data_IF_330015859998
#
_entry.id   IF_330015859998
#
_cell.length_a   1.000
_cell.length_b   1.000
_cell.length_c   1.000
_cell.angle_alpha   90.00
_cell.angle_beta   90.00
_cell.angle_gamma   90.00
#
_symmetry.space_group_name_H-M   'P 1'
#
loop_
_entity.id
_entity.type
_entity.pdbx_description
1 polymer ?
#
# COMPACT_ATOMS: atom_id res chain seq x y z
N UNK A 1 7.33 6.98 14.50
CA UNK A 1 7.07 7.89 13.39
C UNK A 1 6.21 6.65 12.36
N UNK A 2 4.99 6.61 11.86
CA UNK A 2 4.77 5.82 11.00
C UNK A 2 5.35 5.79 9.96
N UNK A 3 6.14 5.37 8.98
CA UNK A 3 6.21 5.65 7.64
C UNK A 3 5.33 5.48 6.38
N UNK A 4 5.78 5.97 5.33
CA UNK A 4 4.79 5.84 4.34
C UNK A 4 4.27 4.15 4.04
N UNK A 5 5.28 3.25 4.05
CA UNK A 5 4.98 2.02 3.81
C UNK A 5 4.26 1.31 4.76
N UNK A 6 4.52 1.66 6.11
CA UNK A 6 3.12 1.40 7.15
C UNK A 6 1.66 1.69 7.11
N UNK A 7 2.12 3.30 5.99
CA UNK A 7 0.71 4.31 6.06
C UNK A 7 0.07 3.32 4.89
N UNK A 8 0.64 3.07 3.87
CA UNK A 8 0.15 2.28 2.29
C UNK A 8 -0.51 0.93 3.00
N UNK A 9 0.61 0.27 3.90
CA UNK A 9 -0.15 -1.03 4.29
C UNK A 9 -1.47 -0.98 4.90
N UNK A 10 -1.71 0.21 5.84
CA UNK A 10 -2.98 0.48 6.48
C UNK A 10 -3.78 0.65 5.79
N UNK A 11 -3.40 1.76 4.95
CA UNK A 11 -5.06 2.15 3.79
C UNK A 11 -5.04 0.90 3.22
N UNK A 12 -4.06 -0.19 2.64
CA UNK A 12 -4.72 -0.93 1.83
C UNK A 12 -5.48 -2.39 2.57
N UNK A 13 -5.31 -2.56 3.80
CA UNK A 13 -6.27 -2.86 4.86
C UNK A 13 -7.41 -2.27 5.15
N UNK A 14 -7.67 -0.76 5.02
CA UNK A 14 -8.52 -0.51 5.20
C UNK A 14 -9.59 -0.14 4.22
N UNK A 15 -9.07 -0.60 2.83
CA UNK A 15 -10.21 -0.47 1.65
C UNK A 15 -10.04 -2.09 1.66
N UNK A 16 -9.69 -2.90 2.68
CA UNK A 16 -9.85 -4.49 2.18
C UNK A 16 -9.36 -4.78 1.05
N UNK A 17 -8.67 -4.46 0.36
CA UNK A 17 -8.02 -5.25 -0.96
C UNK A 17 -7.22 -6.63 -0.43
N UNK A 18 -7.88 -7.79 -1.70
CA UNK A 18 -7.31 -9.09 -1.33
C UNK A 18 -6.10 -8.76 -2.41
N UNK A 19 -5.12 -10.21 -2.01
CA UNK A 19 -3.91 -10.23 -3.26
C UNK A 19 -5.09 -10.51 -4.60
N UNK A 20 -4.06 -10.34 -5.81
CA UNK A 20 -4.23 -10.52 -6.62
C UNK A 20 -5.09 -9.14 -7.57
N UNK A 21 -5.15 -8.37 -6.58
CA UNK A 21 -6.12 -7.26 -6.61
C UNK A 21 -5.78 -5.99 -7.38
N UNK A 22 -6.27 -5.53 -8.54
CA UNK A 22 -5.20 -4.13 -9.14
C UNK A 22 -6.34 -2.42 -8.78
N UNK A 23 -5.32 -2.07 -7.91
CA UNK A 23 -6.06 -0.42 -7.38
C UNK A 23 -5.23 0.53 -8.31
N UNK A 24 -5.56 1.68 -8.18
CA UNK A 24 -4.95 3.02 -9.20
C UNK A 24 -4.64 3.42 -7.91
N UNK A 25 -3.27 4.36 -8.54
CA UNK A 25 -2.56 5.21 -7.38
C UNK A 25 -3.40 6.14 -7.35
N UNK A 26 -4.28 6.94 -7.62
CA UNK A 26 -4.86 7.49 -7.24
C UNK A 26 -6.19 7.14 -5.79
N UNK A 27 -6.19 5.79 -5.58
CA UNK A 27 -6.63 5.21 -4.86
C UNK A 27 -6.02 5.36 -3.42
N UNK A 28 -4.39 5.79 -3.80
CA UNK A 28 -3.78 5.57 -2.53
C UNK A 28 -2.79 6.72 -2.46
N UNK A 29 -2.50 7.83 -3.04
CA UNK A 29 -2.09 9.14 -3.21
C UNK A 29 -2.92 9.92 -2.50
N UNK A 30 -4.15 10.39 -2.92
CA UNK A 30 -4.90 11.63 -2.23
C UNK A 30 -5.05 11.21 -0.63
N UNK A 31 -5.53 9.97 -0.64
CA UNK A 31 -5.48 9.80 1.04
C UNK A 31 -4.85 10.01 1.80
N UNK A 32 -3.76 9.38 1.75
CA UNK A 32 -2.37 9.55 2.34
C UNK A 32 -1.74 10.97 2.29
N UNK A 33 -1.88 11.64 1.57
CA UNK A 33 -1.33 12.93 1.03
C UNK A 33 -2.27 14.29 2.06
N UNK A 34 -3.85 13.70 1.80
CA UNK A 34 -4.62 14.37 2.93
C UNK A 34 -4.57 13.94 4.74
N UNK A 35 -3.67 13.26 4.65
CA UNK A 35 -2.82 12.58 6.52
C UNK A 35 -1.84 13.23 6.36
N UNK A 36 -1.38 13.97 5.23
CA UNK A 36 0.49 14.72 5.55
C UNK A 36 1.60 13.81 5.56
N UNK A 37 1.08 12.86 4.60
CA UNK A 37 2.26 12.43 4.35
C UNK A 37 2.62 12.98 2.68
N UNK A 38 3.84 13.43 2.72
CA UNK A 38 5.04 14.14 1.68
C UNK A 38 4.60 12.84 0.54
N UNK A 39 4.52 13.41 -0.67
CA UNK A 39 4.42 12.66 -2.20
C UNK A 39 5.76 12.13 -2.36
N UNK A 40 7.13 12.52 -2.21
CA UNK A 40 8.36 11.58 -1.96
C UNK A 40 8.48 10.75 -1.28
N UNK A 41 7.83 10.64 0.26
CA UNK A 41 7.83 9.49 1.07
C UNK A 41 6.79 8.46 0.24
N UNK A 42 5.55 8.76 -0.06
CA UNK A 42 4.94 8.03 -0.47
C UNK A 42 5.52 7.11 -1.59
N UNK A 43 6.18 7.70 -2.54
CA UNK A 43 7.04 7.17 -3.98
C UNK A 43 7.89 6.01 -3.15
N UNK A 44 8.60 7.06 -2.17
CA UNK A 44 9.87 5.61 -1.27
C UNK A 44 9.49 4.54 -0.81
N UNK A 45 7.84 4.51 -0.10
CA UNK A 45 7.35 3.84 0.23
C UNK A 45 6.73 2.60 -0.48
N UNK A 46 6.00 3.12 -1.90
CA UNK A 46 5.81 2.37 -2.72
C UNK A 46 7.19 1.66 -3.59
N UNK A 47 7.64 2.17 -3.88
CA UNK A 47 9.01 1.67 -3.74
C UNK A 47 10.10 0.23 -2.71
N UNK A 48 9.82 0.67 -1.74
CA UNK A 48 10.49 0.12 -0.63
C UNK A 48 9.28 -1.45 -0.68
N UNK A 49 7.99 -1.00 -0.61
CA UNK A 49 7.06 -2.66 -0.78
C UNK A 49 7.36 -3.21 -1.91
N UNK A 50 7.29 -2.30 -2.98
CA UNK A 50 7.68 -3.58 -4.41
C UNK A 50 9.27 -4.07 -4.19
N UNK A 51 10.07 -3.80 -3.63
CA UNK A 51 11.22 -4.40 -3.45
C UNK A 51 11.23 -5.68 -2.92
N UNK A 52 9.82 -5.35 -1.27
CA UNK A 52 9.74 -6.58 -0.79
C UNK A 52 8.91 -7.94 -1.06
N UNK A 53 8.79 -7.46 -2.38
CA UNK A 53 7.61 -8.02 -3.42
C UNK A 53 6.00 -8.48 -2.62
N UNK A 54 5.47 -7.11 -1.72
CA UNK A 54 4.50 -7.12 -1.08
C UNK A 54 3.01 -6.53 -1.98
N UNK A 55 3.99 -5.64 -2.99
CA UNK A 55 3.06 -5.18 -4.09
C UNK A 55 3.49 -5.34 -5.93
N UNK A 56 3.23 -4.62 -6.46
CA UNK A 56 4.02 -4.39 -7.80
C UNK A 56 3.18 -3.11 -8.12
N UNK A 57 4.06 -2.40 -9.11
CA UNK A 57 3.31 -1.17 -9.55
C UNK A 57 3.85 -1.14 -10.84
N UNK A 58 2.98 -1.06 -11.87
CA UNK A 58 2.80 -0.51 -12.95
C UNK A 58 2.19 0.49 -13.49
N UNK A 59 2.72 1.46 -14.57
CA UNK A 59 2.06 2.84 -14.42
C UNK A 59 1.20 3.19 -13.25
N UNK A 60 0.20 3.30 -13.45
CA UNK A 60 -0.54 3.73 -12.50
C UNK A 60 -1.46 2.77 -11.41
N UNK A 61 -1.03 2.07 -11.86
CA UNK A 61 -1.57 0.41 -11.14
C UNK A 61 -0.88 -0.15 -9.89
N UNK A 62 -1.45 -0.47 -8.64
CA UNK A 62 -0.81 -1.26 -8.02
C UNK A 62 -1.56 -2.73 -7.70
N UNK A 63 -0.72 -3.72 -7.74
CA UNK A 63 -0.59 -4.93 -8.24
C UNK A 63 -0.52 -5.31 -6.21
N UNK A 64 -1.55 -5.99 -5.77
CA UNK A 64 -1.35 -6.63 -4.35
C UNK A 64 -0.51 -7.92 -4.46
N UNK A 65 0.35 -8.38 -3.92
CA UNK A 65 1.47 -9.86 -4.38
C UNK A 65 0.90 -10.52 -2.77
N UNK A 66 0.94 -9.92 -1.78
CA UNK A 66 0.53 -10.72 -0.57
C UNK A 66 -0.49 -10.49 0.41
N UNK A 67 -1.07 -11.00 0.68
CA UNK A 67 -1.87 -10.48 1.72
C UNK A 67 -1.00 -9.86 3.06
N UNK A 68 -2.04 -8.13 3.05
CA UNK A 68 -2.15 -7.15 3.85
C UNK A 68 -2.80 -7.02 5.62
N UNK A 69 -3.62 -7.83 5.34
CA UNK A 69 -4.32 -8.15 6.67
C UNK A 69 -3.85 -9.09 7.30
N UNK A 70 -4.10 -8.69 8.92
CA UNK A 70 -2.81 -9.69 10.05
C UNK A 70 -3.33 -10.45 9.47
N UNK A 71 -2.70 -11.66 9.51
CA UNK A 71 -2.94 -13.21 9.55
C UNK A 71 -3.64 -13.77 10.64
N UNK A 72 -5.06 -14.07 10.61
CA UNK A 72 -5.85 -14.35 11.29
C UNK A 72 -5.15 -15.35 11.87
N UNK A 73 -4.73 -15.64 13.35
CA UNK A 73 -4.25 -16.44 14.06
C UNK A 73 -5.90 -17.23 13.94
N UNK A 74 -5.40 -18.20 13.43
CA UNK A 74 -6.85 -19.59 13.47
C UNK A 74 -6.67 -20.08 14.41
N UNK A 75 -7.34 -20.11 15.62
CA UNK A 75 -7.54 -20.38 16.76
C UNK A 75 -6.82 -21.82 16.89
#
# INVERSE_FOLDING_TARGET
MVTADQAIIALLRDLAIEPATDISLYEVGPPLTAKGVAQDQILQGLYFLQRQKIIDVAGNRLHLLKSVSPTAMSL
#
